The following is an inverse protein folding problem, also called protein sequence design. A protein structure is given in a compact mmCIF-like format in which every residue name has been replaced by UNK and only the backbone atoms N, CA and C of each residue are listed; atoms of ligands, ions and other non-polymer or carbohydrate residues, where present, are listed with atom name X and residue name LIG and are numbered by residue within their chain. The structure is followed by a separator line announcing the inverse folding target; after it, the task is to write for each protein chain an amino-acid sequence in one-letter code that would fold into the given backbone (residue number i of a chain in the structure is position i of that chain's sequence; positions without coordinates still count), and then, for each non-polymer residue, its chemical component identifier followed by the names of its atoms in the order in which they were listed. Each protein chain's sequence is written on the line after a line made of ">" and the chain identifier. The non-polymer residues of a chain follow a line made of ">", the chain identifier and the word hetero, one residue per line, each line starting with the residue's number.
data_IF_141561015459
#
_entry.id   IF_141561015459
#
_cell.length_a   1.000
_cell.length_b   1.000
_cell.length_c   1.000
_cell.angle_alpha   90.00
_cell.angle_beta   90.00
_cell.angle_gamma   90.00
#
_symmetry.space_group_name_H-M   'P 1'
#
loop_
_entity.id
_entity.type
_entity.pdbx_description
1 polymer ?
#
# COMPACT_ATOMS: atom_id res chain seq x y z
N UNK A 1 35.08 -55.74 -9.30
CA UNK A 1 36.19 -55.13 -9.54
C UNK A 1 35.48 -53.44 -9.36
N UNK A 2 35.86 -53.26 -7.45
CA UNK A 2 36.94 -52.87 -7.20
C UNK A 2 36.59 -51.05 -7.66
N UNK A 3 35.55 -50.29 -6.87
CA UNK A 3 36.12 -48.91 -6.57
C UNK A 3 37.44 -48.66 -6.57
N UNK A 4 37.31 -47.05 -6.48
CA UNK A 4 38.53 -45.95 -5.87
C UNK A 4 37.94 -44.49 -6.44
N UNK A 5 37.58 -43.69 -4.91
CA UNK A 5 38.30 -42.35 -4.73
C UNK A 5 38.30 -41.25 -5.50
N UNK A 6 37.09 -40.32 -5.24
CA UNK A 6 37.51 -39.28 -3.91
C UNK A 6 39.04 -38.93 -3.94
N UNK A 7 38.58 -37.62 -4.46
CA UNK A 7 39.69 -36.26 -4.66
C UNK A 7 39.00 -34.97 -3.73
N UNK A 8 39.31 -34.84 -2.79
CA UNK A 8 39.73 -33.15 -2.40
C UNK A 8 39.67 -31.84 -2.80
N UNK A 9 38.34 -31.13 -2.33
CA UNK A 9 38.55 -30.65 -1.00
C UNK A 9 39.90 -29.62 -1.04
N UNK A 10 39.07 -28.02 -0.72
CA UNK A 10 39.55 -26.58 -0.51
C UNK A 10 40.13 -25.97 -1.26
N UNK A 11 39.50 -24.55 -1.78
CA UNK A 11 40.21 -23.64 -1.26
C UNK A 11 39.02 -22.56 -0.85
N UNK A 12 39.05 -22.21 0.34
CA UNK A 12 39.83 -21.10 1.29
C UNK A 12 39.03 -19.78 1.02
N UNK A 13 38.51 -18.92 1.44
CA UNK A 13 38.12 -17.55 2.18
C UNK A 13 39.36 -16.88 1.53
N UNK A 14 39.31 -15.68 0.81
CA UNK A 14 39.92 -14.50 0.80
C UNK A 14 38.70 -13.26 0.94
N UNK A 15 38.77 -12.62 1.87
CA UNK A 15 38.17 -11.74 2.44
C UNK A 15 38.91 -10.43 1.72
N UNK A 16 38.27 -9.41 0.78
CA UNK A 16 38.72 -8.19 0.71
C UNK A 16 37.74 -7.10 0.65
N UNK A 17 37.56 -6.86 1.80
CA UNK A 17 36.90 -5.68 2.15
C UNK A 17 37.62 -4.33 1.73
N UNK A 18 37.41 -3.70 0.44
CA UNK A 18 37.72 -2.38 -0.09
C UNK A 18 36.69 -1.59 0.64
N UNK A 19 36.86 -0.89 1.56
CA UNK A 19 36.80 0.81 2.55
C UNK A 19 37.26 1.78 1.61
N UNK A 20 36.84 2.70 1.59
CA UNK A 20 37.00 4.44 1.63
C UNK A 20 37.78 4.44 0.51
N UNK A 21 37.33 5.56 -0.38
CA UNK A 21 37.42 7.33 -0.47
C UNK A 21 36.72 7.76 -1.46
N UNK A 22 36.08 8.74 -0.30
CA UNK A 22 35.46 9.41 -0.97
C UNK A 22 35.78 11.26 -0.80
N UNK A 23 36.09 11.75 -2.25
CA UNK A 23 37.41 12.97 -2.25
C UNK A 23 36.30 14.09 -1.41
N UNK A 24 37.24 14.64 -0.64
CA UNK A 24 37.27 15.94 -0.09
C UNK A 24 37.19 16.85 -1.19
N UNK A 25 36.10 17.88 -1.64
CA UNK A 25 36.38 19.30 -2.52
C UNK A 25 36.92 20.56 -1.41
N UNK A 26 37.89 20.63 -1.82
CA UNK A 26 38.18 22.08 -1.39
C UNK A 26 38.43 22.97 -2.78
N UNK A 27 37.72 24.20 -2.45
CA UNK A 27 38.32 25.30 -3.41
C UNK A 27 37.13 26.55 -3.06
N UNK A 28 36.83 27.22 -2.30
CA UNK A 28 37.71 28.76 -2.49
C UNK A 28 36.93 29.16 -3.55
N UNK A 29 36.24 30.30 -2.95
CA UNK A 29 35.48 31.31 -3.50
C UNK A 29 35.42 32.59 -2.57
N UNK A 30 37.10 33.54 -2.86
CA UNK A 30 37.19 35.19 -2.61
C UNK A 30 36.31 35.59 -1.00
N UNK A 31 37.16 36.33 -0.78
CA UNK A 31 37.39 37.84 0.20
C UNK A 31 37.08 38.91 -0.53
N UNK A 32 36.29 39.70 -0.08
CA UNK A 32 36.63 40.59 0.96
C UNK A 32 35.09 41.54 1.13
N UNK A 33 35.66 43.02 1.50
CA UNK A 33 34.92 42.80 3.56
C UNK A 33 34.17 44.00 3.31
N UNK A 34 33.03 43.61 4.54
CA UNK A 34 32.77 45.20 5.18
C UNK A 34 32.00 45.27 6.91
N UNK A 35 32.85 45.81 7.50
CA UNK A 35 32.36 45.92 8.56
C UNK A 35 31.58 45.33 9.81
N UNK A 36 31.38 44.65 10.66
CA UNK A 36 32.12 45.21 12.13
C UNK A 36 30.84 45.70 13.08
N UNK A 37 30.25 45.74 14.11
CA UNK A 37 31.13 45.37 15.09
C UNK A 37 30.27 44.54 16.54
N UNK A 38 30.47 43.60 17.20
CA UNK A 38 30.79 43.47 18.71
C UNK A 38 28.97 43.65 19.38
N UNK A 39 28.50 42.72 20.01
CA UNK A 39 28.57 42.43 21.33
C UNK A 39 29.08 41.07 22.18
N UNK A 40 29.70 41.38 23.18
CA UNK A 40 29.79 39.97 23.72
C UNK A 40 29.58 40.26 25.33
N UNK A 41 29.39 38.71 25.46
CA UNK A 41 29.35 38.22 26.79
C UNK A 41 28.09 37.91 27.35
N UNK A 42 27.76 36.54 27.94
CA UNK A 42 26.90 35.60 28.83
C UNK A 42 26.84 36.23 30.02
N UNK A 43 25.56 36.07 30.40
CA UNK A 43 25.61 35.56 32.26
C UNK A 43 24.15 34.54 32.52
N UNK A 44 24.68 33.44 32.98
CA UNK A 44 22.96 32.96 33.54
C UNK A 44 22.86 33.91 34.85
N UNK A 45 21.49 33.99 35.05
CA UNK A 45 21.27 33.96 36.53
C UNK A 45 19.96 33.33 36.82
N UNK A 46 19.29 32.43 38.02
CA UNK A 46 18.09 32.36 38.38
C UNK A 46 17.34 33.09 39.01
N UNK A 47 16.49 33.07 39.10
CA UNK A 47 15.20 33.75 39.83
C UNK A 47 13.80 33.28 39.72
N UNK A 48 13.37 33.16 41.22
CA UNK A 48 11.94 32.47 41.55
C UNK A 48 10.98 33.26 42.02
N UNK A 49 9.89 33.44 41.53
CA UNK A 49 8.68 34.14 42.18
C UNK A 49 7.93 35.07 41.24
N UNK A 50 6.61 35.83 41.48
CA UNK A 50 5.25 34.85 41.04
C UNK A 50 4.36 35.74 40.63
N UNK A 51 3.42 34.95 40.28
CA UNK A 51 1.66 35.70 40.15
C UNK A 51 1.93 36.58 38.28
N UNK A 52 1.51 36.36 36.91
CA UNK A 52 0.82 37.35 36.97
C UNK A 52 0.22 36.09 35.72
N UNK A 53 -0.94 36.13 35.89
CA UNK A 53 -2.08 36.03 35.19
C UNK A 53 -1.89 35.98 33.10
N UNK A 54 -1.21 35.13 32.64
CA UNK A 54 -1.73 35.09 31.30
C UNK A 54 -1.90 33.86 30.45
N UNK A 55 -3.18 34.49 30.13
CA UNK A 55 -3.88 33.52 28.80
C UNK A 55 -4.84 32.76 28.77
N UNK A 56 -5.87 33.51 29.46
CA UNK A 56 -7.62 32.55 28.96
C UNK A 56 -7.36 33.37 27.44
N UNK A 57 -6.66 33.38 26.30
CA UNK A 57 -7.13 33.46 25.07
C UNK A 57 -6.45 32.76 24.00
N UNK A 58 -6.46 31.33 24.92
CA UNK A 58 -6.34 30.48 23.64
C UNK A 58 -7.68 30.27 23.31
N UNK A 59 -7.76 30.35 22.05
CA UNK A 59 -8.37 30.63 20.74
C UNK A 59 -9.98 30.54 21.07
N UNK A 60 -10.57 31.04 20.88
CA UNK A 60 -12.45 30.94 20.57
C UNK A 60 -12.70 29.81 19.48
N UNK A 61 -11.82 29.14 19.04
CA UNK A 61 -12.30 27.99 18.00
C UNK A 61 -13.64 27.85 18.22
N UNK A 62 -14.46 28.85 16.96
CA UNK A 62 -15.92 28.74 16.64
C UNK A 62 -15.91 26.62 16.73
N UNK A 63 -17.04 27.14 17.93
CA UNK A 63 -17.35 25.46 18.47
C UNK A 63 -18.70 25.31 17.14
N UNK A 64 -17.66 24.03 16.60
CA UNK A 64 -18.52 23.82 15.51
C UNK A 64 -19.45 22.77 16.11
N UNK A 65 -20.52 22.82 15.63
CA UNK A 65 -21.86 22.25 16.27
C UNK A 65 -22.13 21.23 15.23
N UNK A 66 -22.35 19.79 15.57
CA UNK A 66 -22.31 18.93 14.77
C UNK A 66 -23.90 17.36 15.53
N UNK A 67 -24.17 16.94 14.83
CA UNK A 67 -25.57 15.88 14.64
C UNK A 67 -24.76 14.91 15.45
N UNK A 68 -25.39 14.78 17.03
CA UNK A 68 -24.24 13.11 17.54
C UNK A 68 -25.98 12.34 17.58
N UNK A 69 -25.60 11.07 17.11
CA UNK A 69 -26.43 9.88 17.48
C UNK A 69 -25.56 9.10 18.54
N UNK A 70 -26.83 9.04 19.59
CA UNK A 70 -26.33 8.27 20.82
C UNK A 70 -26.91 7.04 20.40
N UNK A 71 -26.29 5.95 21.59
CA UNK A 71 -26.80 4.55 21.09
C UNK A 71 -28.03 4.03 20.79
N UNK A 72 -29.21 4.72 21.88
CA UNK A 72 -30.78 4.78 21.60
C UNK A 72 -31.35 5.33 20.54
N UNK A 73 -30.08 5.09 19.42
CA UNK A 73 -30.48 6.30 18.10
C UNK A 73 -31.13 7.78 18.40
N UNK A 74 -31.13 8.23 19.09
CA UNK A 74 -31.27 9.57 19.72
C UNK A 74 -30.59 10.48 19.36
N UNK A 75 -30.80 11.83 18.25
CA UNK A 75 -30.45 12.41 18.18
C UNK A 75 -30.12 13.74 18.71
N UNK A 76 -29.36 14.32 18.87
CA UNK A 76 -28.57 15.50 19.87
C UNK A 76 -27.78 16.42 18.88
N UNK A 77 -27.68 17.73 19.31
CA UNK A 77 -26.92 18.87 18.90
C UNK A 77 -25.81 19.49 19.88
N UNK A 78 -24.78 18.47 19.91
CA UNK A 78 -23.40 19.34 20.47
C UNK A 78 -22.16 19.79 19.94
N UNK A 79 -21.57 20.33 20.75
CA UNK A 79 -19.91 20.25 20.44
C UNK A 79 -19.15 18.98 20.15
N UNK A 80 -18.37 18.98 19.41
CA UNK A 80 -17.22 17.85 19.40
C UNK A 80 -16.79 17.62 20.15
N UNK A 81 -16.26 18.64 21.12
CA UNK A 81 -15.65 18.75 22.66
C UNK A 81 -16.47 17.97 23.70
N UNK A 82 -17.80 18.24 23.90
CA UNK A 82 -18.96 17.49 24.28
C UNK A 82 -18.89 16.42 24.27
N UNK A 83 -19.03 15.88 22.96
CA UNK A 83 -19.38 14.41 22.32
C UNK A 83 -18.00 13.83 22.32
N UNK A 84 -16.77 14.54 22.28
CA UNK A 84 -15.82 13.26 22.51
C UNK A 84 -15.58 13.13 24.25
N UNK A 85 -15.60 13.91 25.26
CA UNK A 85 -15.76 13.72 26.32
C UNK A 85 -17.21 12.51 26.83
N UNK A 86 -18.11 12.90 25.96
CA UNK A 86 -19.43 11.76 26.27
C UNK A 86 -18.74 10.63 26.01
N UNK A 87 -17.71 10.55 24.84
CA UNK A 87 -17.29 9.41 24.55
C UNK A 87 -16.34 8.58 25.52
N UNK A 88 -15.77 9.27 25.79
CA UNK A 88 -14.70 8.95 26.83
C UNK A 88 -14.98 8.95 28.41
N UNK A 89 -15.96 9.16 28.62
CA UNK A 89 -17.20 8.86 30.18
C UNK A 89 -17.75 7.92 29.79
N UNK A 90 -17.99 7.28 29.21
CA UNK A 90 -19.16 6.16 29.02
C UNK A 90 -18.41 5.20 28.20
N UNK A 91 -16.86 5.18 28.51
CA UNK A 91 -16.31 4.26 27.65
C UNK A 91 -16.62 3.65 25.88
N UNK A 92 -16.86 4.39 25.09
CA UNK A 92 -17.53 4.36 24.02
C UNK A 92 -16.50 5.17 22.42
N UNK A 93 -16.82 4.82 21.48
CA UNK A 93 -16.24 5.36 20.62
C UNK A 93 -17.07 6.81 19.84
N UNK A 94 -16.20 7.47 19.07
CA UNK A 94 -16.88 8.77 18.40
C UNK A 94 -16.99 8.04 16.79
N UNK A 95 -17.55 7.63 16.06
CA UNK A 95 -17.13 7.48 14.89
C UNK A 95 -17.90 8.90 13.68
N UNK A 96 -17.66 8.66 12.77
CA UNK A 96 -18.07 9.96 12.02
C UNK A 96 -18.64 9.20 10.74
N UNK A 97 -19.59 9.98 10.80
CA UNK A 97 -20.88 9.71 9.64
C UNK A 97 -20.19 10.53 7.61
N UNK A 98 -20.19 9.04 6.84
CA UNK A 98 -19.85 9.73 5.84
C UNK A 98 -21.48 10.91 4.90
N UNK A 99 -22.62 10.66 5.71
CA UNK A 99 -23.99 11.90 5.23
C UNK A 99 -24.11 12.42 6.28
N UNK A 100 -23.76 13.78 5.62
CA UNK A 100 -24.18 14.90 6.58
C UNK A 100 -25.76 14.82 6.95
N UNK A 101 -26.24 15.31 7.84
CA UNK A 101 -27.95 15.33 8.13
C UNK A 101 -28.24 15.88 7.13
N UNK A 102 -29.62 15.44 6.48
CA UNK A 102 -30.23 16.07 5.21
C UNK A 102 -31.08 17.22 6.06
N UNK A 103 -31.39 17.32 7.17
CA UNK A 103 -32.02 18.68 7.32
C UNK A 103 -31.01 20.24 7.38
N UNK A 104 -29.98 20.13 8.14
CA UNK A 104 -29.31 20.73 8.70
C UNK A 104 -27.51 21.10 8.00
N UNK A 105 -27.14 19.97 6.99
CA UNK A 105 -25.71 19.72 6.31
C UNK A 105 -24.82 19.97 7.38
N UNK A 106 -24.72 19.10 8.83
CA UNK A 106 -24.15 19.18 10.02
C UNK A 106 -23.22 17.92 9.67
N UNK A 107 -21.96 17.92 10.20
CA UNK A 107 -21.50 16.52 10.40
C UNK A 107 -21.84 15.60 11.35
N UNK A 108 -22.09 14.51 10.85
CA UNK A 108 -22.77 13.71 12.13
C UNK A 108 -21.65 12.30 12.57
N UNK A 109 -22.16 12.21 13.83
CA UNK A 109 -20.97 11.50 14.70
C UNK A 109 -22.44 10.30 14.91
N UNK A 110 -21.78 9.07 15.27
CA UNK A 110 -22.27 7.91 15.85
C UNK A 110 -21.30 7.34 16.93
N UNK A 111 -22.38 7.79 18.65
CA UNK A 111 -21.60 6.74 19.07
C UNK A 111 -21.55 5.39 19.41
N UNK A 112 -20.41 4.59 19.34
CA UNK A 112 -20.47 2.93 19.45
C UNK A 112 -19.75 2.61 20.40
N UNK A 113 -20.03 1.47 20.66
CA UNK A 113 -19.43 0.62 21.94
C UNK A 113 -18.04 -0.63 20.98
N UNK A 114 -17.50 -0.36 21.47
CA UNK A 114 -15.98 -1.08 21.13
C UNK A 114 -16.37 -2.45 20.67
N UNK A 115 -17.56 -3.37 20.83
CA UNK A 115 -18.03 -4.15 20.06
C UNK A 115 -18.65 -4.13 18.73
N UNK A 116 -19.50 -2.81 19.04
CA UNK A 116 -19.81 -2.64 17.49
C UNK A 116 -18.77 -1.96 16.66
N UNK A 117 -17.82 -1.48 16.91
CA UNK A 117 -16.40 -0.91 16.08
C UNK A 117 -16.02 -1.94 15.79
N UNK A 118 -15.61 -3.04 15.83
CA UNK A 118 -15.26 -4.61 15.64
C UNK A 118 -16.30 -5.18 14.97
N UNK A 119 -17.74 -5.12 14.85
CA UNK A 119 -19.11 -5.48 13.80
C UNK A 119 -18.53 -4.79 12.82
N UNK A 120 -18.46 -3.11 12.47
CA UNK A 120 -18.45 -2.09 11.72
C UNK A 120 -17.22 -2.32 10.86
N UNK A 121 -15.82 -2.89 11.53
CA UNK A 121 -14.80 -3.33 10.89
C UNK A 121 -14.93 -4.94 10.02
N UNK A 122 -15.41 -5.18 10.35
CA UNK A 122 -16.35 -6.64 9.71
C UNK A 122 -17.44 -6.70 8.72
N UNK A 123 -18.45 -5.56 8.69
CA UNK A 123 -19.39 -5.40 8.08
C UNK A 123 -19.68 -4.39 7.16
N UNK A 124 -18.51 -3.56 7.72
CA UNK A 124 -18.00 -1.82 6.58
C UNK A 124 -17.03 -2.75 6.07
N UNK A 125 -16.43 -4.15 5.42
CA UNK A 125 -16.30 -4.43 4.24
C UNK A 125 -17.12 -4.81 3.04
N UNK A 126 -18.77 -4.74 3.68
CA UNK A 126 -19.47 -4.68 2.52
C UNK A 126 -20.58 -3.44 2.45
N UNK A 127 -20.93 -2.28 3.01
CA UNK A 127 -21.48 -1.57 2.62
C UNK A 127 -21.36 0.25 2.53
N UNK A 128 -20.44 -0.02 3.05
CA UNK A 128 -19.93 1.54 2.78
C UNK A 128 -18.62 2.24 2.40
N UNK A 129 -18.49 2.09 0.85
CA UNK A 129 -17.43 2.66 -0.08
C UNK A 129 -18.21 2.97 -1.26
N UNK A 130 -19.08 3.95 -0.99
CA UNK A 130 -19.44 4.71 -1.97
C UNK A 130 -19.05 6.46 -1.84
N UNK A 131 -17.76 7.01 -2.71
CA UNK A 131 -16.82 7.55 -3.06
C UNK A 131 -15.78 7.80 -1.86
N UNK A 132 -14.57 6.53 -2.65
CA UNK A 132 -13.24 7.46 -3.03
C UNK A 132 -12.50 6.33 -3.26
N UNK A 133 -11.90 5.58 -4.56
CA UNK A 133 -11.83 4.97 -5.57
C UNK A 133 -10.41 4.20 -5.44
N UNK A 134 -10.07 3.81 -4.39
CA UNK A 134 -9.26 3.14 -4.01
C UNK A 134 -8.75 2.16 -2.77
N UNK A 135 -10.37 1.58 -2.50
CA UNK A 135 -10.22 1.00 -1.01
C UNK A 135 -11.03 -0.84 -0.97
N UNK A 136 -10.97 -1.39 -2.10
CA UNK A 136 -11.25 -2.74 -2.00
C UNK A 136 -9.62 -3.34 -2.15
N UNK A 137 -8.58 -2.96 -1.83
CA UNK A 137 -7.30 -3.18 -2.53
C UNK A 137 -7.44 -4.82 -2.98
N UNK A 138 -7.18 -4.79 -4.17
CA UNK A 138 -6.61 -5.56 -4.74
C UNK A 138 -5.54 -5.50 -5.21
N UNK A 139 -4.36 -6.40 -4.27
CA UNK A 139 -3.52 -6.23 -4.06
C UNK A 139 -2.62 -6.76 -5.38
N UNK A 140 -1.80 -5.51 -5.80
CA UNK A 140 -1.19 -5.51 -7.08
C UNK A 140 -0.06 -6.64 -6.38
N UNK A 141 0.53 -7.04 -8.07
CA UNK A 141 1.14 -8.14 -7.51
C UNK A 141 2.22 -7.92 -8.90
N UNK A 142 3.52 -7.41 -8.45
CA UNK A 142 4.63 -7.60 -9.98
C UNK A 142 5.27 -8.54 -10.08
N UNK A 143 5.65 -9.09 -11.24
CA UNK A 143 6.49 -10.15 -11.50
C UNK A 143 7.79 -9.58 -12.80
N UNK A 144 8.68 -9.68 -12.55
CA UNK A 144 9.99 -9.44 -13.72
C UNK A 144 10.02 -11.26 -14.31
N UNK A 145 10.53 -11.43 -15.49
CA UNK A 145 10.59 -12.11 -16.38
C UNK A 145 11.81 -12.34 -17.28
N UNK A 146 12.94 -12.95 -16.81
CA UNK A 146 14.24 -13.54 -17.70
C UNK A 146 13.77 -13.44 -19.38
N UNK A 147 13.91 -13.20 -20.09
CA UNK A 147 13.51 -13.98 -21.89
C UNK A 147 14.28 -15.52 -21.78
N UNK A 148 15.53 -15.77 -21.31
CA UNK A 148 16.48 -17.00 -21.19
C UNK A 148 15.79 -17.99 -20.28
N UNK A 149 15.05 -17.55 -19.23
CA UNK A 149 14.57 -18.62 -18.51
C UNK A 149 13.85 -20.09 -18.81
N UNK A 150 14.56 -21.16 -18.50
CA UNK A 150 14.46 -22.54 -18.71
C UNK A 150 12.86 -23.10 -18.04
N UNK A 151 12.42 -23.70 -19.16
CA UNK A 151 10.82 -23.87 -19.45
C UNK A 151 10.29 -24.45 -17.93
N UNK A 152 11.27 -24.93 -17.09
CA UNK A 152 10.98 -25.96 -15.57
C UNK A 152 10.28 -24.41 -14.83
N UNK A 153 11.23 -23.57 -14.84
CA UNK A 153 11.48 -22.04 -14.16
C UNK A 153 9.66 -20.88 -14.74
N UNK A 154 9.41 -21.45 -15.74
CA UNK A 154 8.32 -20.75 -16.46
C UNK A 154 6.88 -21.03 -15.86
N UNK A 155 7.21 -22.82 -15.82
CA UNK A 155 6.15 -22.75 -15.09
C UNK A 155 5.94 -22.64 -13.36
N UNK A 156 6.75 -22.43 -13.22
CA UNK A 156 6.70 -22.17 -11.80
C UNK A 156 6.12 -20.32 -11.41
N UNK A 157 6.60 -20.07 -11.94
CA UNK A 157 6.12 -18.32 -12.88
C UNK A 157 4.64 -18.55 -13.00
N UNK A 158 4.08 -19.57 -14.14
CA UNK A 158 2.51 -19.87 -14.56
C UNK A 158 1.77 -19.82 -13.58
N UNK A 159 2.13 -20.71 -12.38
CA UNK A 159 1.76 -21.47 -11.09
C UNK A 159 1.26 -20.54 -10.17
N UNK A 160 2.48 -19.17 -10.17
CA UNK A 160 2.55 -18.23 -8.66
C UNK A 160 0.90 -17.17 -9.82
N UNK A 161 0.89 -16.68 -11.26
CA UNK A 161 0.54 -15.81 -11.68
C UNK A 161 -0.91 -16.62 -11.89
N UNK A 162 -1.42 -18.34 -12.09
CA UNK A 162 -2.81 -18.26 -11.44
C UNK A 162 -3.29 -18.08 -9.97
N UNK A 163 -2.23 -18.51 -9.07
CA UNK A 163 -2.52 -18.41 -7.56
C UNK A 163 -2.81 -17.21 -7.02
N UNK A 164 -2.26 -15.83 -7.83
CA UNK A 164 -2.61 -14.36 -7.58
C UNK A 164 -3.94 -14.01 -8.07
N UNK A 165 -4.17 -14.71 -9.53
CA UNK A 165 -5.54 -14.30 -10.06
C UNK A 165 -6.43 -14.97 -9.45
N UNK A 166 -6.41 -16.64 -8.77
CA UNK A 166 -7.37 -16.73 -8.05
C UNK A 166 -7.50 -16.18 -6.63
N UNK A 167 -7.03 -15.45 -6.27
CA UNK A 167 -6.89 -14.51 -4.90
C UNK A 167 -7.50 -13.09 -5.12
N UNK A 168 -8.09 -12.69 -6.37
CA UNK A 168 -8.53 -11.35 -7.15
C UNK A 168 -7.35 -10.37 -7.08
N UNK A 169 -5.79 -10.96 -6.96
CA UNK A 169 -5.12 -10.08 -6.95
C UNK A 169 -4.90 -9.46 -8.76
N UNK A 170 -4.17 -8.01 -9.09
CA UNK A 170 -3.81 -7.58 -10.38
C UNK A 170 -2.72 -8.32 -10.21
N UNK A 171 -1.97 -8.77 -11.72
CA UNK A 171 -0.29 -8.54 -11.97
C UNK A 171 -0.11 -7.93 -12.82
N UNK A 172 0.89 -7.46 -12.39
CA UNK A 172 1.66 -6.32 -13.60
C UNK A 172 2.93 -7.31 -13.93
N UNK A 173 3.45 -8.09 -15.36
CA UNK A 173 4.54 -8.64 -16.08
C UNK A 173 5.09 -7.84 -16.53
N UNK A 174 6.51 -7.82 -16.21
CA UNK A 174 7.49 -7.46 -17.18
C UNK A 174 8.80 -8.17 -18.03
N UNK A 175 8.24 -8.88 -19.08
CA UNK A 175 9.81 -9.40 -19.75
C UNK A 175 10.80 -8.83 -19.87
N UNK A 176 12.13 -9.33 -19.77
CA UNK A 176 13.32 -8.45 -19.98
C UNK A 176 14.02 -9.52 -20.92
N UNK A 177 14.36 -8.93 -21.99
CA UNK A 177 14.51 -9.77 -22.67
C UNK A 177 16.29 -9.24 -22.73
N UNK A 178 17.18 -9.51 -23.86
CA UNK A 178 18.77 -9.12 -23.92
C UNK A 178 18.85 -7.95 -25.39
N UNK A 179 19.52 -6.75 -24.39
CA UNK A 179 19.89 -6.11 -25.50
C UNK A 179 20.52 -6.13 -26.81
N UNK A 180 20.44 -7.57 -27.08
CA UNK A 180 21.31 -7.74 -28.55
C UNK A 180 19.99 -8.07 -29.10
N UNK A 181 18.86 -8.23 -28.76
CA UNK A 181 17.71 -8.55 -29.72
C UNK A 181 17.52 -10.48 -30.06
N UNK A 182 18.91 -11.06 -29.34
CA UNK A 182 18.39 -12.86 -30.07
C UNK A 182 17.66 -13.34 -29.39
N UNK A 183 16.83 -12.78 -28.11
CA UNK A 183 15.77 -13.34 -27.41
C UNK A 183 14.70 -13.13 -27.70
N UNK A 184 14.41 -11.98 -28.82
CA UNK A 184 12.70 -11.48 -28.93
C UNK A 184 11.81 -12.71 -29.06
N UNK A 185 12.50 -14.05 -29.99
CA UNK A 185 11.43 -15.35 -30.14
C UNK A 185 11.16 -15.85 -28.55
N UNK A 186 12.01 -15.81 -27.58
CA UNK A 186 11.64 -16.62 -26.68
C UNK A 186 10.97 -15.67 -25.34
N UNK A 187 10.60 -13.96 -25.69
CA UNK A 187 10.29 -13.36 -24.88
C UNK A 187 8.52 -13.26 -25.43
N UNK A 188 8.72 -13.51 -26.81
CA UNK A 188 7.10 -13.71 -27.47
C UNK A 188 6.52 -15.23 -26.85
N UNK A 189 7.26 -16.56 -26.84
CA UNK A 189 6.98 -17.25 -26.63
C UNK A 189 6.64 -17.49 -25.06
N UNK A 190 7.21 -16.72 -24.24
CA UNK A 190 6.85 -16.57 -22.47
C UNK A 190 5.38 -15.83 -22.80
N UNK A 191 5.08 -14.58 -23.28
CA UNK A 191 3.52 -13.86 -23.38
C UNK A 191 3.07 -15.20 -24.09
N UNK A 192 2.76 -15.84 -25.24
CA UNK A 192 1.42 -16.94 -25.59
C UNK A 192 1.91 -17.60 -24.47
N UNK A 193 2.49 -18.46 -23.78
CA UNK A 193 2.47 -18.85 -22.46
C UNK A 193 1.51 -18.84 -21.66
N UNK A 194 1.73 -17.54 -21.30
CA UNK A 194 1.19 -16.55 -20.08
C UNK A 194 -0.65 -16.50 -20.82
N UNK A 195 -0.81 -16.18 -22.07
CA UNK A 195 -2.15 -15.77 -22.69
C UNK A 195 -2.68 -17.16 -23.05
N UNK A 196 -2.17 -18.84 -22.84
CA UNK A 196 -2.91 -20.08 -23.00
C UNK A 196 -2.77 -20.16 -21.62
N UNK A 197 -2.19 -20.30 -20.53
CA UNK A 197 -2.36 -20.56 -19.07
C UNK A 197 -3.51 -20.11 -18.79
N UNK A 198 -4.16 -18.28 -18.94
CA UNK A 198 -4.83 -17.55 -18.32
C UNK A 198 -6.31 -17.70 -18.64
N UNK A 199 -6.34 -18.24 -20.30
CA UNK A 199 -7.54 -18.49 -21.00
C UNK A 199 -8.21 -20.04 -21.11
N UNK A 200 -7.31 -21.09 -20.68
CA UNK A 200 -7.40 -22.40 -20.92
C UNK A 200 -6.89 -22.93 -19.05
N UNK A 201 -7.76 -23.99 -18.66
CA UNK A 201 -8.88 -24.51 -18.92
C UNK A 201 -10.28 -23.27 -18.22
N UNK A 202 -10.16 -22.44 -17.58
CA UNK A 202 -10.74 -21.91 -17.04
C UNK A 202 -10.75 -20.53 -17.25
N UNK A 203 -11.33 -18.76 -18.19
CA UNK A 203 -10.88 -17.59 -18.16
C UNK A 203 -10.67 -16.85 -16.67
N UNK A 204 -9.40 -17.31 -16.43
CA UNK A 204 -9.29 -16.78 -15.29
C UNK A 204 -8.62 -15.86 -14.83
N UNK A 205 -8.24 -14.64 -16.35
CA UNK A 205 -8.35 -13.40 -16.44
C UNK A 205 -8.14 -12.68 -17.91
N UNK A 206 -7.89 -10.96 -17.81
CA UNK A 206 -7.69 -10.24 -18.95
C UNK A 206 -6.35 -9.76 -18.77
N UNK A 207 -5.75 -9.90 -19.82
CA UNK A 207 -4.72 -8.93 -20.22
C UNK A 207 -5.11 -7.40 -20.53
N UNK A 208 -4.28 -6.54 -19.95
CA UNK A 208 -5.04 -5.39 -20.35
C UNK A 208 -3.34 -4.42 -20.26
N UNK A 209 -3.47 -3.00 -21.25
CA UNK A 209 -1.96 -2.36 -21.29
C UNK A 209 -0.38 -2.95 -21.87
N UNK A 210 -1.16 -4.06 -23.01
CA UNK A 210 -0.05 -4.87 -23.76
C UNK A 210 1.37 -3.21 -24.34
N UNK A 211 2.07 -3.67 -23.91
CA UNK A 211 3.40 -2.66 -24.73
C UNK A 211 4.77 -3.11 -24.41
N UNK A 212 5.11 -3.07 -26.10
CA UNK A 212 6.53 -3.45 -26.08
C UNK A 212 7.41 -2.14 -26.80
N UNK A 213 8.65 -2.37 -25.66
CA UNK A 213 9.57 -1.34 -26.14
C UNK A 213 10.79 -2.34 -26.07
N UNK A 214 10.95 -2.28 -27.90
CA UNK A 214 12.76 -2.72 -28.20
C UNK A 214 12.93 -4.28 -27.17
N UNK A 215 13.52 -4.28 -26.28
CA UNK A 215 14.02 -5.90 -25.50
C UNK A 215 13.02 -6.31 -24.00
N UNK A 216 11.92 -4.93 -23.90
CA UNK A 216 10.93 -5.21 -23.17
C UNK A 216 9.27 -5.18 -23.12
N UNK A 217 8.96 -6.40 -22.61
CA UNK A 217 7.27 -6.19 -22.55
C UNK A 217 6.65 -5.97 -21.48
N UNK A 218 5.90 -5.32 -21.58
CA UNK A 218 5.09 -4.79 -19.77
C UNK A 218 3.13 -4.80 -20.26
N UNK A 219 3.02 -5.57 -19.47
CA UNK A 219 0.92 -5.68 -19.54
C UNK A 219 0.74 -6.06 -17.97
N UNK A 220 -0.61 -6.04 -17.90
CA UNK A 220 -1.21 -6.13 -16.91
C UNK A 220 -1.94 -7.31 -16.90
N UNK A 221 -2.67 -8.08 -15.82
CA UNK A 221 -3.09 -8.82 -16.13
C UNK A 221 -4.37 -8.51 -14.85
N UNK A 222 -5.82 -8.33 -15.07
CA UNK A 222 -7.10 -8.23 -14.16
C UNK A 222 -7.81 -9.32 -14.27
N UNK A 223 -7.97 -9.74 -12.71
CA UNK A 223 -8.59 -11.11 -12.73
C UNK A 223 -10.16 -10.84 -13.10
N UNK A 224 -10.59 -11.87 -13.84
CA UNK A 224 -11.83 -12.05 -14.20
C UNK A 224 -12.74 -12.87 -13.52
N UNK A 225 -13.87 -12.50 -12.54
CA UNK A 225 -14.68 -13.33 -11.44
C UNK A 225 -15.16 -14.69 -12.32
N UNK A 226 -14.36 -15.73 -11.87
CA UNK A 226 -14.71 -16.82 -12.31
C UNK A 226 -16.57 -16.99 -11.93
N UNK A 227 -17.39 -17.16 -13.61
CA UNK A 227 -18.63 -17.09 -12.77
C UNK A 227 -18.47 -18.38 -11.86
N UNK A 228 -19.25 -18.22 -10.75
CA UNK A 228 -19.64 -19.44 -10.09
C UNK A 228 -20.76 -19.94 -10.66
N UNK A 229 -19.89 -21.41 -11.59
CA UNK A 229 -21.38 -22.48 -11.17
C UNK A 229 -22.47 -22.06 -12.40
N UNK A 230 -22.09 -22.28 -13.72
CA UNK A 230 -23.51 -22.56 -14.64
C UNK A 230 -23.24 -24.30 -14.54
N UNK A 231 -23.57 -24.95 -13.55
CA UNK A 231 -24.05 -26.34 -13.28
C UNK A 231 -25.51 -26.42 -12.84
N UNK A 232 -26.70 -26.17 -13.62
CA UNK A 232 -27.62 -26.08 -13.39
C UNK A 232 -28.57 -26.02 -14.58
N UNK A 233 -28.32 -26.84 -15.41
CA UNK A 233 -29.31 -27.50 -16.19
C UNK A 233 -28.87 -28.25 -17.55
N UNK A 234 -28.56 -29.84 -17.11
CA UNK A 234 -28.62 -30.75 -18.48
C UNK A 234 -28.97 -32.09 -17.43
N UNK A 235 -29.69 -32.47 -16.40
CA UNK A 235 -30.11 -33.51 -16.13
C UNK A 235 -32.19 -33.32 -15.63
N UNK A 236 -32.91 -33.72 -17.14
CA UNK A 236 -34.29 -33.83 -16.45
C UNK A 236 -34.75 -34.49 -18.02
N UNK A 237 -35.23 -35.85 -18.27
CA UNK A 237 -36.31 -36.12 -19.06
C UNK A 237 -36.09 -35.86 -20.68
N UNK A 238 -36.30 -36.64 -21.32
CA UNK A 238 -36.66 -38.34 -21.61
C UNK A 238 -35.84 -39.41 -22.10
#
# INVERSE_FOLDING_TARGET
>A
MQQNHLNIIRSLLAFRSLTLQIPKYHNAINASPSAQPQIFNRNLTQAITPKTKTDDQKSKKLKQKITLIAQNEAISITTLEEAQKLAKRRDLHLLRLQQPDVKTGRVMFKLVTSSEMLADETLGKGASKSADTQGLRKSEKSLSIGARMADHDLSSRLKNIIKWLNKRHEVRILIQGSVNGADEGNAERIVKAIEMTIKEPQVIGKIVQKRQKGSYIKFNIIPLAAAAETEASTVKEL
#
